data_IF_654676559423
#
_entry.id   IF_654676559423
#
_cell.length_a   1.000
_cell.length_b   1.000
_cell.length_c   1.000
_cell.angle_alpha   90.00
_cell.angle_beta   90.00
_cell.angle_gamma   90.00
#
_symmetry.space_group_name_H-M   'P 1'
#
loop_
_entity.id
_entity.type
_entity.pdbx_description
1 polymer ?
#
# COMPACT_ATOMS: atom_id res chain seq x y z
N UNK A 1 4.91 5.37 7.86
CA UNK A 1 3.83 4.38 7.99
C UNK A 1 2.71 4.63 7.35
N UNK A 2 2.01 4.34 6.32
CA UNK A 2 0.92 4.65 5.38
C UNK A 2 0.15 3.60 5.46
N UNK A 3 -1.34 4.00 6.08
CA UNK A 3 -2.30 2.42 6.07
C UNK A 3 -3.28 3.26 4.67
N UNK A 4 -3.66 1.78 3.84
CA UNK A 4 -4.28 2.25 2.86
C UNK A 4 -5.69 1.06 2.44
N UNK A 5 -6.35 1.69 2.02
CA UNK A 5 -7.47 0.37 2.11
C UNK A 5 -7.02 -0.75 0.78
N UNK A 6 -7.43 -2.07 0.81
CA UNK A 6 -7.42 -3.19 -0.51
C UNK A 6 -7.45 -2.46 -1.98
N UNK A 7 -8.73 -1.51 -1.94
CA UNK A 7 -9.05 -1.01 -3.21
C UNK A 7 -8.51 0.39 -3.72
N UNK A 8 -8.01 1.25 -2.77
CA UNK A 8 -6.78 2.16 -3.23
C UNK A 8 -5.32 1.38 -3.59
N UNK A 9 -5.08 0.75 -3.23
CA UNK A 9 -3.83 0.08 -3.11
C UNK A 9 -3.85 -0.57 -4.66
N UNK A 10 -4.88 -1.07 -4.93
CA UNK A 10 -5.04 -1.81 -6.01
C UNK A 10 -4.70 -0.98 -7.29
N UNK A 11 -5.64 0.13 -6.98
CA UNK A 11 -5.35 1.29 -8.14
C UNK A 11 -4.53 1.78 -8.07
N UNK A 12 -3.42 2.00 -7.20
CA UNK A 12 -2.13 2.55 -7.84
C UNK A 12 -0.83 1.47 -7.69
N UNK A 13 -1.01 0.62 -7.06
CA UNK A 13 -0.17 -0.51 -6.67
C UNK A 13 1.41 -0.40 -7.25
N UNK A 14 1.24 -0.11 -9.01
CA UNK A 14 2.92 -0.25 -9.27
C UNK A 14 3.45 1.30 -8.86
N UNK A 15 2.21 2.54 -8.72
CA UNK A 15 2.95 3.88 -8.21
C UNK A 15 3.19 3.50 -6.23
N UNK A 16 2.45 2.79 -6.02
CA UNK A 16 3.05 2.63 -4.58
C UNK A 16 4.17 1.58 -3.91
N UNK A 17 4.74 0.59 -5.24
CA UNK A 17 6.16 -0.46 -5.37
C UNK A 17 7.27 1.01 -4.98
N UNK A 18 7.19 1.90 -6.35
CA UNK A 18 8.37 2.75 -6.76
C UNK A 18 8.02 4.07 -5.31
N UNK A 19 7.19 4.05 -4.40
CA UNK A 19 7.14 5.04 -3.23
C UNK A 19 7.37 4.44 -2.60
N UNK A 20 7.65 2.91 -1.85
CA UNK A 20 8.40 2.06 -0.98
C UNK A 20 9.64 2.21 -1.31
N UNK A 21 9.85 1.83 -2.88
CA UNK A 21 11.23 1.42 -3.40
C UNK A 21 12.19 3.30 -2.68
N UNK A 22 11.47 4.32 -2.84
CA UNK A 22 11.86 5.24 -2.90
C UNK A 22 12.06 5.93 -1.50
N UNK A 23 11.11 5.61 -0.91
CA UNK A 23 10.80 6.81 0.59
C UNK A 23 11.76 5.46 1.37
N UNK A 24 12.03 4.24 1.23
CA UNK A 24 11.87 2.83 2.29
C UNK A 24 11.21 2.79 3.46
N UNK A 25 9.88 3.16 3.40
CA UNK A 25 8.46 3.59 4.46
C UNK A 25 8.05 2.33 4.13
N UNK A 26 7.84 1.23 4.69
CA UNK A 26 6.24 0.10 5.04
C UNK A 26 4.87 1.01 4.67
N UNK A 27 4.19 0.53 4.10
CA UNK A 27 3.06 0.87 3.67
C UNK A 27 1.80 -0.47 4.02
N UNK A 28 0.97 -0.27 4.87
CA UNK A 28 0.10 -1.38 5.47
C UNK A 28 -0.90 -0.96 4.55
N UNK A 29 -1.41 -2.58 3.99
CA UNK A 29 -2.59 -2.64 3.06
C UNK A 29 -3.83 -3.03 4.23
N UNK A 30 -5.18 -2.18 4.67
CA UNK A 30 -5.87 -2.88 4.97
C UNK A 30 -7.22 -3.31 4.59
N UNK A 31 -7.87 -4.62 4.78
CA UNK A 31 -9.19 -5.15 4.24
C UNK A 31 -9.78 -5.54 4.68
N UNK A 32 -11.32 -5.53 4.22
CA UNK A 32 -12.34 -6.37 4.93
C UNK A 32 -11.82 -7.65 5.63
N UNK A 33 -11.13 -8.51 5.21
CA UNK A 33 -11.15 -9.89 5.09
C UNK A 33 -9.32 -10.44 5.54
N UNK A 34 -8.70 -9.88 5.15
CA UNK A 34 -6.95 -9.92 5.21
C UNK A 34 -6.57 -8.62 5.59
N UNK A 35 -4.92 -8.20 5.98
CA UNK A 35 -4.39 -7.03 6.03
C UNK A 35 -3.26 -7.54 5.79
N UNK A 36 -2.30 -6.80 4.93
CA UNK A 36 -1.39 -7.04 4.26
C UNK A 36 -0.29 -5.96 4.42
#
# INVERSE_FOLDING_TARGET
MTTLTTTEARARLYNLLDEVALSHQPIQITGKRANA
#
